data_IF_684157654274
#
_entry.id   IF_684157654274
#
_cell.length_a   1.000
_cell.length_b   1.000
_cell.length_c   1.000
_cell.angle_alpha   90.00
_cell.angle_beta   90.00
_cell.angle_gamma   90.00
#
_symmetry.space_group_name_H-M   'P 1'
#
loop_
_entity.id
_entity.type
_entity.pdbx_description
1 polymer ?
#
# COMPACT_ATOMS: atom_id res chain seq x y z
N UNK A 1 -28.48 -13.86 11.55
CA UNK A 1 -27.61 -12.65 10.53
C UNK A 1 -26.44 -13.16 9.43
N UNK A 2 -26.89 -13.18 8.57
CA UNK A 2 -25.39 -13.24 7.43
C UNK A 2 -24.40 -11.91 7.92
N UNK A 3 -23.60 -12.64 8.01
CA UNK A 3 -21.84 -11.60 8.29
C UNK A 3 -22.09 -10.87 6.95
N UNK A 4 -22.01 -9.84 7.07
CA UNK A 4 -21.74 -8.88 6.02
C UNK A 4 -20.69 -8.03 6.33
N UNK A 5 -19.85 -8.10 5.89
CA UNK A 5 -18.08 -7.70 6.08
C UNK A 5 -18.38 -5.98 5.88
N UNK A 6 -19.10 -5.96 4.00
CA UNK A 6 -18.71 -4.59 3.71
C UNK A 6 -19.30 -3.39 4.42
N UNK A 7 -20.62 -4.12 5.65
CA UNK A 7 -21.21 -2.91 6.52
C UNK A 7 -20.57 -2.93 7.61
N UNK A 8 -19.56 -4.08 7.80
CA UNK A 8 -18.89 -4.01 9.36
C UNK A 8 -17.65 -3.26 9.24
N UNK A 9 -16.56 -3.23 7.88
CA UNK A 9 -15.56 -2.09 7.64
C UNK A 9 -16.27 -0.45 7.75
N UNK A 10 -17.11 -0.73 6.80
CA UNK A 10 -17.52 1.08 6.29
C UNK A 10 -18.52 1.53 7.80
N UNK A 11 -18.95 0.52 8.93
CA UNK A 11 -19.40 1.48 10.35
C UNK A 11 -18.88 1.68 11.05
N UNK A 12 -17.98 0.22 11.45
CA UNK A 12 -16.54 0.14 11.89
C UNK A 12 -15.36 1.48 11.92
N UNK A 13 -15.03 1.88 10.46
CA UNK A 13 -14.13 2.72 10.11
C UNK A 13 -15.27 4.17 10.38
N UNK A 14 -15.99 4.66 10.56
CA UNK A 14 -16.86 5.89 10.25
C UNK A 14 -16.74 5.91 12.01
N UNK A 15 -17.33 4.69 12.53
CA UNK A 15 -17.36 5.64 13.73
C UNK A 15 -16.49 5.59 14.95
N UNK A 16 -15.23 4.78 15.15
CA UNK A 16 -14.12 5.07 15.23
C UNK A 16 -13.13 5.64 14.79
N UNK A 17 -13.15 5.88 13.12
CA UNK A 17 -11.60 6.72 12.38
C UNK A 17 -11.43 8.21 12.97
N UNK A 18 -12.64 8.85 13.37
CA UNK A 18 -12.94 10.28 13.17
C UNK A 18 -11.85 10.76 14.59
N UNK A 19 -12.49 9.91 15.74
CA UNK A 19 -11.73 9.86 17.24
C UNK A 19 -10.48 9.67 16.69
N UNK A 20 -9.73 8.89 16.17
CA UNK A 20 -8.01 8.50 16.36
C UNK A 20 -7.92 9.48 15.53
N UNK A 21 -8.08 9.92 14.45
CA UNK A 21 -7.74 11.72 13.39
C UNK A 21 -7.48 12.37 14.53
N UNK A 22 -8.19 12.60 15.23
CA UNK A 22 -8.64 13.78 16.31
C UNK A 22 -7.70 13.81 17.46
N UNK A 23 -6.77 12.22 17.65
CA UNK A 23 -5.97 12.26 18.77
C UNK A 23 -6.78 11.65 19.70
N UNK A 24 -8.01 11.05 19.64
CA UNK A 24 -9.21 10.92 20.64
C UNK A 24 -9.07 9.32 20.78
N UNK A 25 -8.42 8.85 21.63
CA UNK A 25 -8.35 6.91 21.91
C UNK A 25 -6.80 6.39 21.76
N UNK A 26 -6.37 4.91 22.70
CA UNK A 26 -5.48 4.47 22.66
C UNK A 26 -5.66 3.47 22.22
N UNK A 27 -6.95 2.80 21.77
CA UNK A 27 -7.07 1.07 21.54
C UNK A 27 -8.41 1.33 20.81
N UNK A 28 -7.98 -0.25 19.68
CA UNK A 28 -9.44 -0.28 19.16
C UNK A 28 -10.22 -1.89 19.71
N UNK A 29 -11.23 -2.04 19.86
CA UNK A 29 -11.96 -3.27 19.92
C UNK A 29 -13.21 -3.19 19.27
N UNK A 30 -13.21 -4.24 18.03
CA UNK A 30 -14.46 -4.65 17.18
C UNK A 30 -15.21 -5.26 17.63
N UNK A 31 -16.17 -5.61 18.35
CA UNK A 31 -16.94 -6.73 18.09
C UNK A 31 -17.61 -7.55 17.48
N UNK A 32 -17.72 -8.56 17.27
CA UNK A 32 -18.21 -9.72 16.39
C UNK A 32 -18.46 -10.58 17.14
N UNK A 33 -19.75 -11.55 16.63
CA UNK A 33 -20.60 -12.46 17.08
C UNK A 33 -19.94 -13.80 16.68
N UNK A 34 -19.35 -13.90 15.09
CA UNK A 34 -18.68 -15.16 14.62
C UNK A 34 -17.33 -14.70 15.32
N UNK A 35 -17.06 -15.84 15.97
CA UNK A 35 -15.89 -16.58 16.18
C UNK A 35 -14.79 -17.12 14.69
N UNK A 36 -15.25 -17.53 14.07
CA UNK A 36 -14.46 -17.64 12.97
C UNK A 36 -13.65 -16.69 11.76
N UNK A 37 -14.44 -15.48 12.08
CA UNK A 37 -14.04 -14.26 11.74
C UNK A 37 -12.71 -13.13 12.12
N UNK A 38 -12.57 -13.55 13.04
CA UNK A 38 -11.91 -12.93 13.91
C UNK A 38 -10.40 -12.57 13.65
N UNK A 39 -9.82 -13.13 12.54
CA UNK A 39 -8.65 -12.78 11.61
C UNK A 39 -9.47 -11.62 10.70
N UNK A 40 -9.87 -11.39 10.34
CA UNK A 40 -10.52 -10.17 9.50
C UNK A 40 -10.75 -9.16 10.31
N UNK A 41 -11.27 -9.37 11.56
CA UNK A 41 -11.47 -8.42 12.13
C UNK A 41 -10.35 -7.64 12.92
N UNK A 42 -9.55 -8.74 13.24
CA UNK A 42 -8.30 -7.69 13.68
C UNK A 42 -7.37 -7.12 12.49
N UNK A 43 -7.99 -7.71 11.51
CA UNK A 43 -6.87 -7.19 10.12
C UNK A 43 -7.38 -5.75 9.54
N UNK A 44 -9.20 -5.78 9.88
CA UNK A 44 -9.76 -4.43 10.00
C UNK A 44 -9.16 -3.32 10.82
N UNK A 45 -8.85 -3.73 12.54
CA UNK A 45 -8.37 -3.18 13.40
C UNK A 45 -7.41 -2.50 13.10
N UNK A 46 -6.14 -3.14 12.83
CA UNK A 46 -5.22 -2.85 11.98
C UNK A 46 -5.21 -1.85 11.13
N UNK A 47 -5.97 -1.64 9.89
CA UNK A 47 -6.30 -0.87 8.55
C UNK A 47 -7.21 0.67 9.28
N UNK A 48 -7.92 0.41 10.37
CA UNK A 48 -8.20 1.63 10.70
C UNK A 48 -6.81 2.56 11.37
N UNK A 49 -6.23 1.36 12.10
CA UNK A 49 -5.18 2.37 13.04
C UNK A 49 -4.10 2.99 12.08
N UNK A 50 -4.01 2.13 10.91
CA UNK A 50 -3.24 2.69 10.25
C UNK A 50 -3.42 3.75 9.35
N UNK A 51 -4.86 3.47 9.01
CA UNK A 51 -5.54 5.08 7.83
C UNK A 51 -4.90 6.54 8.57
N UNK A 52 -5.84 5.96 10.29
CA UNK A 52 -5.75 7.61 10.99
C UNK A 52 -4.19 7.15 11.85
N UNK A 53 -3.10 6.72 10.90
CA UNK A 53 -1.42 7.17 11.22
C UNK A 53 -1.11 6.77 13.10
N UNK A 54 -2.55 6.27 13.41
CA UNK A 54 -2.33 6.03 15.49
C UNK A 54 -1.35 4.57 15.23
N UNK A 55 -1.36 3.69 14.73
CA UNK A 55 0.02 2.78 14.93
C UNK A 55 -0.09 2.06 12.93
N UNK A 56 1.20 2.01 12.77
CA UNK A 56 1.82 1.64 11.30
C UNK A 56 2.36 0.49 11.92
N UNK A 57 1.52 -0.83 10.92
CA UNK A 57 1.85 -2.36 11.31
C UNK A 57 1.97 -2.91 10.05
N UNK A 58 2.21 -2.53 8.80
CA UNK A 58 3.00 -3.14 7.83
C UNK A 58 3.29 -2.04 6.48
N UNK A 59 3.73 -2.40 5.30
CA UNK A 59 3.90 -1.19 4.64
C UNK A 59 2.65 -0.31 4.17
N UNK A 60 2.76 0.19 3.33
CA UNK A 60 1.56 1.28 3.03
C UNK A 60 1.74 1.39 1.39
N UNK A 61 1.03 0.88 0.80
CA UNK A 61 0.56 0.83 -0.82
C UNK A 61 -0.03 2.63 -1.11
N UNK A 62 0.21 3.51 -2.60
CA UNK A 62 -0.06 3.94 -2.56
C UNK A 62 -0.81 3.66 -4.16
N UNK A 63 -1.49 3.91 -4.76
CA UNK A 63 -2.02 3.56 -6.28
C UNK A 63 -2.52 4.59 -6.74
N UNK A 64 -2.27 5.00 -8.08
CA UNK A 64 -3.66 5.28 -8.86
C UNK A 64 -4.60 4.77 -9.23
N UNK A 65 -5.95 5.11 -9.52
CA UNK A 65 -6.61 4.28 -10.21
C UNK A 65 -6.19 3.96 -11.95
N UNK A 66 -6.64 2.74 -12.22
CA UNK A 66 -6.71 2.32 -13.38
C UNK A 66 -7.07 3.19 -14.27
N UNK A 67 -6.47 3.79 -15.94
CA UNK A 67 -7.37 4.65 -16.87
C UNK A 67 -6.11 4.36 -17.91
N UNK A 68 -7.01 5.26 -19.42
CA UNK A 68 -6.96 4.46 -20.28
C UNK A 68 -5.04 5.09 -21.00
N UNK A 69 -4.17 5.87 -19.94
CA UNK A 69 -2.80 6.07 -20.03
C UNK A 69 -1.94 4.68 -19.36
N UNK A 70 -2.21 4.06 -18.55
CA UNK A 70 -1.97 3.11 -17.93
C UNK A 70 -1.80 1.89 -19.40
N UNK A 71 -0.18 1.39 -19.16
CA UNK A 71 0.68 0.81 -20.48
C UNK A 71 1.17 -0.40 -19.80
N UNK A 72 0.46 -1.14 -18.42
CA UNK A 72 0.57 -2.86 -18.39
C UNK A 72 -0.60 -3.19 -17.27
N UNK A 73 -0.43 -4.16 -16.72
CA UNK A 73 -1.56 -4.68 -15.77
C UNK A 73 -1.10 -4.23 -14.80
N UNK A 74 -1.72 -2.74 -13.69
CA UNK A 74 -1.29 -2.32 -12.55
C UNK A 74 -1.96 -3.21 -11.81
N UNK A 75 -2.87 -3.60 -11.69
CA UNK A 75 -3.68 -3.98 -10.52
C UNK A 75 -2.80 -5.52 -10.35
N UNK A 76 -2.55 -6.30 -11.07
CA UNK A 76 -1.53 -7.43 -10.99
C UNK A 76 -0.27 -7.01 -10.60
N UNK A 77 0.28 -5.89 -11.28
CA UNK A 77 1.46 -5.54 -10.67
C UNK A 77 1.66 -5.23 -9.52
N UNK A 78 0.60 -4.58 -8.52
CA UNK A 78 0.47 -3.98 -7.56
C UNK A 78 0.38 -4.68 -6.52
N UNK A 79 -0.60 -5.95 -7.21
CA UNK A 79 -0.59 -7.13 -5.69
C UNK A 79 0.63 -8.05 -5.72
N UNK A 80 1.40 -7.60 -7.10
CA UNK A 80 3.18 -8.74 -6.86
C UNK A 80 4.14 -7.77 -5.96
N UNK A 81 3.44 -6.42 -5.94
CA UNK A 81 4.84 -5.85 -5.39
C UNK A 81 4.01 -5.87 -3.80
N UNK A 82 2.51 -5.74 -3.87
CA UNK A 82 2.11 -6.05 -2.10
C UNK A 82 3.05 -7.15 -1.51
N UNK A 83 2.46 -8.51 -2.36
CA UNK A 83 3.00 -9.89 -1.47
C UNK A 83 4.29 -9.80 -1.80
N UNK A 84 5.94 -9.10 -2.34
CA UNK A 84 6.92 -9.27 -2.24
C UNK A 84 7.33 -7.70 -1.28
N UNK A 85 6.68 -6.81 -1.09
CA UNK A 85 6.84 -6.26 0.15
C UNK A 85 6.24 -5.37 1.25
N UNK A 86 4.96 -6.03 1.16
CA UNK A 86 4.10 -5.83 2.59
C UNK A 86 4.58 -5.89 3.96
N UNK A 87 5.56 -6.41 4.58
CA UNK A 87 6.31 -7.32 5.66
C UNK A 87 7.19 -6.02 5.99
N UNK A 88 7.54 -4.89 4.84
CA UNK A 88 7.98 -4.11 5.39
C UNK A 88 7.65 -2.62 5.65
N UNK A 89 7.55 -3.03 7.26
CA UNK A 89 6.57 -1.86 8.06
C UNK A 89 7.60 -0.65 8.45
N UNK A 90 6.83 0.49 8.03
CA UNK A 90 6.72 2.25 7.82
C UNK A 90 7.26 2.53 6.41
N UNK A 91 7.29 1.83 5.32
CA UNK A 91 7.62 2.11 4.40
C UNK A 91 6.41 2.31 3.55
N UNK A 92 6.00 3.33 3.07
CA UNK A 92 5.29 3.85 1.42
C UNK A 92 5.97 3.67 0.43
N UNK A 93 5.03 2.92 -0.45
CA UNK A 93 5.07 2.13 -1.59
C UNK A 93 4.48 2.98 -2.95
N UNK A 94 4.58 3.89 -3.85
CA UNK A 94 3.64 4.35 -4.90
C UNK A 94 4.07 3.30 -5.73
N UNK A 95 2.92 3.00 -6.60
CA UNK A 95 2.55 2.09 -7.85
C UNK A 95 1.80 2.95 -8.49
N UNK A 96 1.97 3.45 -10.07
CA UNK A 96 1.73 4.31 -10.66
C UNK A 96 1.66 3.76 -11.85
N UNK A 97 0.31 3.84 -12.66
CA UNK A 97 0.10 3.47 -14.11
C UNK A 97 0.99 4.09 -15.58
N UNK A 98 1.20 5.65 -14.82
CA UNK A 98 1.60 6.62 -16.08
C UNK A 98 2.96 7.26 -15.30
N UNK A 99 3.57 7.96 -15.75
CA UNK A 99 4.07 9.19 -15.98
C UNK A 99 3.52 10.63 -15.50
N UNK A 100 2.99 10.82 -16.45
CA UNK A 100 2.38 12.25 -16.15
C UNK A 100 1.67 12.41 -14.87
N UNK A 101 0.85 11.64 -14.00
CA UNK A 101 0.18 11.95 -12.54
C UNK A 101 0.97 11.40 -11.85
N UNK A 102 1.92 10.18 -12.25
CA UNK A 102 2.48 9.23 -10.86
C UNK A 102 3.70 9.87 -10.20
N UNK A 103 4.17 10.85 -10.45
CA UNK A 103 5.61 11.87 -9.61
C UNK A 103 4.70 12.55 -8.42
N UNK A 104 3.85 12.90 -9.08
CA UNK A 104 3.22 13.81 -8.21
C UNK A 104 2.19 13.10 -7.15
N UNK A 105 1.36 11.91 -8.22
CA UNK A 105 0.59 11.30 -6.96
C UNK A 105 1.27 10.19 -5.71
N UNK A 106 2.89 9.96 -6.29
CA UNK A 106 3.80 9.70 -5.23
C UNK A 106 4.06 10.39 -4.26
N UNK A 107 3.73 11.74 -3.95
CA UNK A 107 4.62 13.05 -3.17
C UNK A 107 5.22 12.53 -1.80
N UNK A 108 4.52 11.66 -1.41
CA UNK A 108 4.83 11.30 0.05
C UNK A 108 5.33 9.98 0.16
N UNK A 109 5.65 9.50 -0.90
CA UNK A 109 6.20 7.98 -1.22
C UNK A 109 7.62 7.83 -0.76
N UNK A 110 8.08 6.90 0.04
CA UNK A 110 9.53 6.30 0.21
C UNK A 110 10.36 6.00 -1.04
N UNK A 111 9.13 5.48 -1.84
CA UNK A 111 9.96 4.73 -2.99
C UNK A 111 8.47 4.23 -4.00
N UNK A 112 9.07 4.98 -5.84
CA UNK A 112 8.45 4.89 -6.61
C UNK A 112 8.69 3.62 -7.66
N UNK A 113 6.82 2.95 -7.86
CA UNK A 113 7.36 1.90 -9.20
C UNK A 113 6.08 3.11 -10.48
N UNK A 114 6.62 3.06 -11.03
CA UNK A 114 6.10 4.25 -12.24
C UNK A 114 5.93 3.69 -13.68
N UNK A 115 5.10 3.72 -14.46
CA UNK A 115 4.61 3.38 -15.80
C UNK A 115 5.79 4.39 -16.66
N UNK A 116 6.60 4.29 -17.21
CA UNK A 116 7.02 4.99 -18.35
C UNK A 116 6.82 4.86 -20.05
N UNK A 117 6.42 4.05 -20.13
CA UNK A 117 5.66 3.53 -21.73
C UNK A 117 5.38 1.63 -21.44
N UNK A 118 5.08 0.99 -22.80
CA UNK A 118 4.69 -0.13 -23.17
C UNK A 118 5.47 -1.26 -22.38
N UNK A 119 5.72 -1.97 -21.79
CA UNK A 119 6.12 -2.55 -20.42
C UNK A 119 7.35 -2.20 -20.01
N UNK A 120 7.03 -0.95 -19.88
CA UNK A 120 8.69 -0.34 -19.30
C UNK A 120 8.23 0.68 -17.94
N UNK A 121 8.87 0.78 -16.70
CA UNK A 121 8.83 1.38 -16.01
C UNK A 121 10.41 1.98 -15.62
N UNK A 122 9.93 2.83 -14.38
CA UNK A 122 10.92 3.82 -13.73
C UNK A 122 10.61 3.17 -12.20
N UNK A 123 11.81 3.53 -11.68
CA UNK A 123 11.82 3.79 -9.97
C UNK A 123 12.51 4.32 -9.38
N UNK A 124 12.16 4.96 -8.60
CA UNK A 124 12.32 6.04 -7.53
C UNK A 124 12.23 5.72 -6.35
N UNK A 125 13.22 6.81 -4.91
CA UNK A 125 13.26 6.88 -4.28
C UNK A 125 13.12 8.62 -3.63
N UNK A 126 11.70 8.55 -2.90
CA UNK A 126 11.62 9.88 -2.73
C UNK A 126 11.21 10.26 -4.25
N UNK A 127 11.52 11.28 -4.38
CA UNK A 127 11.26 12.21 -6.10
C UNK A 127 12.26 12.35 -6.96
N UNK A 128 13.39 10.85 -6.74
CA UNK A 128 14.84 10.71 -7.21
C UNK A 128 14.49 9.89 -8.35
N UNK A 129 14.34 10.19 -9.59
CA UNK A 129 14.75 8.55 -10.68
C UNK A 129 15.83 8.16 -10.41
N UNK A 130 15.71 7.02 -9.87
CA UNK A 130 17.05 6.18 -9.94
C UNK A 130 17.33 5.20 -10.44
N UNK A 131 16.08 4.52 -11.14
CA UNK A 131 16.35 3.42 -12.45
C UNK A 131 14.96 4.19 -13.40
N UNK A 132 15.88 3.96 -14.96
CA UNK A 132 14.56 4.44 -15.91
C UNK A 132 15.07 3.57 -17.16
N UNK A 133 13.39 2.83 -17.51
CA UNK A 133 13.49 2.07 -18.59
C UNK A 133 13.58 1.04 -18.44
N UNK A 134 13.24 0.09 -17.49
CA UNK A 134 13.35 -1.26 -16.60
C UNK A 134 12.20 -1.91 -17.18
N UNK A 135 12.71 -3.05 -18.03
CA UNK A 135 11.37 -3.95 -17.97
C UNK A 135 10.69 -4.44 -17.29
N UNK A 136 9.29 -4.41 -17.32
CA UNK A 136 8.17 -5.24 -16.77
C UNK A 136 8.72 -6.20 -16.26
N UNK A 137 8.83 -7.10 -17.06
CA UNK A 137 9.07 -8.59 -16.14
C UNK A 137 10.30 -8.67 -15.38
N UNK A 138 11.47 -8.05 -15.09
CA UNK A 138 12.32 -7.58 -14.02
C UNK A 138 12.28 -6.78 -12.92
N UNK A 139 10.99 -6.25 -13.21
CA UNK A 139 11.05 -4.45 -12.28
C UNK A 139 10.48 -5.08 -10.81
N UNK A 140 10.39 -5.67 -10.72
CA UNK A 140 9.83 -6.11 -8.88
C UNK A 140 11.28 -6.54 -8.27
N UNK A 141 12.25 -7.50 -8.97
CA UNK A 141 13.61 -7.67 -8.36
C UNK A 141 14.07 -6.42 -8.55
N UNK A 142 14.46 -5.48 -9.22
CA UNK A 142 15.05 -3.94 -9.44
C UNK A 142 13.97 -3.18 -8.37
N UNK A 143 13.04 -3.54 -8.09
CA UNK A 143 12.63 -2.54 -7.12
C UNK A 143 13.00 -2.97 -5.83
N UNK A 144 13.02 -4.51 -5.50
CA UNK A 144 13.90 -4.93 -3.56
C UNK A 144 14.96 -4.82 -3.83
N UNK A 145 15.81 -4.81 -5.12
CA UNK A 145 17.56 -4.69 -5.07
C UNK A 145 17.59 -2.83 -4.86
N UNK A 146 16.73 -2.20 -5.21
CA UNK A 146 16.83 -0.88 -4.42
C UNK A 146 16.56 -0.37 -3.43
N UNK A 147 15.73 -0.83 -2.35
CA UNK A 147 15.16 -0.75 -1.53
C UNK A 147 16.38 -1.45 -0.51
N UNK A 148 16.84 -2.97 -0.73
CA UNK A 148 17.83 -3.26 -0.26
C UNK A 148 19.11 -2.10 -0.81
N UNK A 149 19.57 -1.92 -1.26
CA UNK A 149 21.04 -0.75 -1.85
C UNK A 149 20.46 0.30 -0.68
N UNK A 150 19.11 0.89 -0.37
CA UNK A 150 18.92 2.10 0.55
C UNK A 150 18.94 1.74 2.16
N UNK A 151 19.28 0.17 2.40
CA UNK A 151 19.25 -0.65 3.83
C UNK A 151 17.63 0.02 4.54
N UNK A 152 16.54 -0.09 3.44
CA UNK A 152 15.69 -0.20 4.01
C UNK A 152 14.58 -1.55 4.08
N UNK A 153 15.48 -2.38 3.63
CA UNK A 153 15.13 -3.95 3.92
C UNK A 153 15.04 -4.99 4.95
N UNK A 154 13.95 -5.38 5.06
CA UNK A 154 13.61 -6.44 6.53
C UNK A 154 13.44 -7.15 5.99
N UNK A 155 14.33 -8.75 5.85
CA UNK A 155 13.87 -10.07 5.11
C UNK A 155 12.48 -10.12 6.04
N UNK A 156 11.63 -11.26 5.60
CA UNK A 156 9.97 -11.36 7.00
C UNK A 156 10.68 -12.47 7.43
N UNK A 157 10.12 -11.81 8.59
CA UNK A 157 9.35 -13.31 9.76
C UNK A 157 9.22 -14.84 9.11
#
# INVERSE_FOLDING_TARGET
SEFNFSNKLINSSISIGGLFVDGLGDGIFIKNNNEDEIKIINELSFNILQATRTRISKTEFISCPSCGRTQFDLQKTTDKVRKRTGHLKGLKIAVMGCIVNGPGEMADADYGYVGTGRNKISLYKGHNLIKSHIDSKDSITELINLIKNNNDWIEPN
#
